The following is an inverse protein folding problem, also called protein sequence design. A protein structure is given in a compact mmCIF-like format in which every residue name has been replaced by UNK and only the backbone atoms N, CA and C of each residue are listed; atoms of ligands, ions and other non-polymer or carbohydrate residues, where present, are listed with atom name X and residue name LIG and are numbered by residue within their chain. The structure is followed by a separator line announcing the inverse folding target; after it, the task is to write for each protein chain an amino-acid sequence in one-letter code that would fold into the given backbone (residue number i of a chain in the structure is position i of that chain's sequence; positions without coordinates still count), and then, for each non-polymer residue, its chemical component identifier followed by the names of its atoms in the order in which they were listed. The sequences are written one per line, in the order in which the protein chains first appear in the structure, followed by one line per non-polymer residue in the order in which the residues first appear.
data_IF_075499491488
#
_entry.id   IF_075499491488
#
_cell.length_a   1.000
_cell.length_b   1.000
_cell.length_c   1.000
_cell.angle_alpha   90.00
_cell.angle_beta   90.00
_cell.angle_gamma   90.00
#
_symmetry.space_group_name_H-M   'P 1'
#
loop_
_entity.id
_entity.type
_entity.pdbx_description
1 polymer ?
#
# COMPACT_ATOMS: atom_id res chain seq x y z
N UNK A 1 21.30 6.11 -12.72
CA UNK A 1 20.00 6.28 -11.72
C UNK A 1 19.73 7.68 -11.74
N UNK A 2 18.31 8.34 -12.89
CA UNK A 2 17.76 9.62 -12.41
C UNK A 2 16.97 10.04 -11.34
N UNK A 3 17.17 11.03 -10.50
CA UNK A 3 16.38 11.47 -9.47
C UNK A 3 16.04 12.78 -9.85
N UNK A 4 14.36 12.81 -9.85
CA UNK A 4 13.68 14.37 -9.88
C UNK A 4 13.17 14.67 -8.70
N UNK A 5 13.43 15.79 -7.68
CA UNK A 5 12.93 15.66 -6.69
C UNK A 5 11.90 16.80 -7.03
N UNK A 6 10.63 17.11 -6.12
CA UNK A 6 9.62 17.94 -6.08
C UNK A 6 10.67 19.65 -5.05
N UNK A 7 9.93 20.65 -5.89
CA UNK A 7 10.76 22.03 -5.33
C UNK A 7 10.96 22.47 -4.36
N UNK A 8 9.81 21.62 -3.24
CA UNK A 8 9.58 21.67 -1.53
C UNK A 8 11.36 21.30 -1.12
N UNK A 9 11.68 20.16 -1.78
CA UNK A 9 12.85 19.66 -1.38
C UNK A 9 14.25 19.67 -1.97
N UNK A 10 14.19 20.82 -2.79
CA UNK A 10 15.36 20.90 -3.57
C UNK A 10 16.59 21.38 -3.44
N UNK A 11 16.87 21.65 -1.60
CA UNK A 11 17.81 22.00 -1.03
C UNK A 11 18.86 20.64 -0.72
N UNK A 12 17.54 19.85 0.19
CA UNK A 12 17.74 19.05 0.81
C UNK A 12 18.00 17.41 -0.71
N UNK A 13 17.83 17.74 -1.68
CA UNK A 13 18.17 16.61 -2.86
C UNK A 13 19.45 16.65 -3.51
N UNK A 14 19.25 18.37 -3.55
CA UNK A 14 21.19 18.61 -4.01
C UNK A 14 22.13 18.31 -2.34
N UNK A 15 22.23 18.30 -1.66
CA UNK A 15 23.18 17.79 -0.55
C UNK A 15 23.27 16.82 -0.54
N UNK A 16 21.87 15.50 -0.51
CA UNK A 16 21.99 14.20 -0.68
C UNK A 16 23.06 13.86 -2.05
N UNK A 17 22.57 14.78 -2.91
CA UNK A 17 23.25 14.32 -4.00
C UNK A 17 24.77 14.10 -4.05
N UNK A 18 25.01 15.46 -3.42
CA UNK A 18 26.66 16.26 -3.79
C UNK A 18 27.20 14.93 -2.40
N UNK A 19 26.62 14.77 -1.52
CA UNK A 19 27.16 13.95 -0.59
C UNK A 19 27.26 12.09 -1.68
N UNK A 20 26.78 11.64 -1.83
CA UNK A 20 26.60 10.26 -2.88
C UNK A 20 27.56 10.50 -4.04
N UNK A 21 28.36 11.62 -4.62
CA UNK A 21 28.92 12.32 -5.45
C UNK A 21 30.60 11.97 -5.18
N UNK A 22 30.53 12.77 -3.87
CA UNK A 22 31.42 12.57 -3.08
C UNK A 22 31.93 11.08 -2.18
N UNK A 23 31.33 10.27 -2.30
CA UNK A 23 31.68 9.07 -2.00
C UNK A 23 31.87 8.00 -3.16
N UNK A 24 31.19 8.29 -4.33
CA UNK A 24 31.58 7.42 -5.50
C UNK A 24 32.76 7.81 -5.88
N UNK A 25 33.32 8.99 -6.29
CA UNK A 25 34.57 9.42 -6.46
C UNK A 25 35.91 9.14 -5.30
N UNK A 26 35.29 8.92 -3.82
CA UNK A 26 35.85 8.18 -3.36
C UNK A 26 36.34 6.60 -3.51
N UNK A 27 35.13 6.20 -4.47
CA UNK A 27 35.37 4.70 -4.86
C UNK A 27 35.78 4.74 -6.43
N UNK A 28 36.95 5.68 -6.73
CA UNK A 28 36.82 5.34 -8.12
C UNK A 28 35.65 5.73 -9.45
N UNK A 29 34.59 5.81 -8.81
CA UNK A 29 32.79 5.92 -9.57
C UNK A 29 33.16 7.33 -10.06
N UNK A 30 32.25 7.08 -11.38
CA UNK A 30 32.42 8.36 -12.29
C UNK A 30 30.25 8.95 -11.24
N UNK A 31 30.59 10.45 -11.14
CA UNK A 31 29.41 10.87 -10.85
C UNK A 31 28.01 10.80 -11.70
N UNK A 32 27.93 10.53 -12.86
CA UNK A 32 27.20 10.38 -13.86
C UNK A 32 26.61 9.08 -13.42
N UNK A 33 26.79 7.82 -13.18
CA UNK A 33 25.97 6.88 -12.34
C UNK A 33 25.06 7.69 -11.30
N UNK A 34 24.98 8.45 -11.04
CA UNK A 34 23.82 9.26 -10.02
C UNK A 34 23.16 10.93 -10.73
N UNK A 35 22.30 11.19 -11.10
CA UNK A 35 22.30 12.65 -11.82
C UNK A 35 20.73 12.99 -11.50
N UNK A 36 20.82 14.26 -10.78
CA UNK A 36 19.46 15.27 -10.50
C UNK A 36 19.42 15.87 -11.47
N UNK A 37 18.22 15.93 -11.66
CA UNK A 37 17.36 16.84 -12.86
C UNK A 37 16.42 18.38 -12.09
N UNK A 38 16.36 19.28 -12.57
CA UNK A 38 16.16 20.04 -12.78
C UNK A 38 14.67 19.87 -11.75
N UNK A 39 14.13 20.57 -10.42
CA UNK A 39 12.97 20.45 -9.82
C UNK A 39 11.70 21.21 -10.78
N UNK A 40 11.48 21.22 -12.29
CA UNK A 40 10.77 21.79 -12.72
C UNK A 40 9.79 20.53 -13.61
N UNK A 41 8.40 21.51 -13.65
CA UNK A 41 7.60 20.39 -14.74
C UNK A 41 7.91 20.13 -16.13
N UNK A 42 8.56 20.89 -16.67
CA UNK A 42 9.51 20.60 -18.18
C UNK A 42 10.52 19.37 -18.00
N UNK A 43 11.15 19.36 -16.74
CA UNK A 43 12.08 18.57 -16.57
C UNK A 43 11.39 16.91 -16.45
N UNK A 44 10.32 17.27 -15.54
CA UNK A 44 9.43 15.47 -15.28
C UNK A 44 8.95 15.31 -16.42
N UNK A 45 8.42 16.06 -17.57
CA UNK A 45 7.85 16.04 -19.17
C UNK A 45 8.65 15.15 -19.81
N UNK A 46 10.46 15.51 -20.21
CA UNK A 46 10.98 15.30 -20.80
C UNK A 46 11.56 13.89 -20.24
N UNK A 47 11.55 13.95 -18.90
CA UNK A 47 12.00 12.83 -18.34
C UNK A 47 10.88 11.43 -18.97
N UNK A 48 9.76 11.98 -18.70
CA UNK A 48 8.93 11.04 -18.74
C UNK A 48 9.18 10.39 -20.24
N UNK A 49 9.10 11.70 -21.32
CA UNK A 49 9.01 11.03 -22.59
C UNK A 49 10.47 10.33 -22.93
N UNK A 50 11.66 10.25 -22.44
CA UNK A 50 13.07 9.65 -22.76
C UNK A 50 13.27 8.86 -23.31
N UNK A 51 12.38 7.64 -23.92
CA UNK A 51 12.61 6.49 -24.24
C UNK A 51 13.47 5.93 -25.07
N UNK A 52 14.52 4.82 -24.49
CA UNK A 52 15.44 4.84 -25.58
C UNK A 52 16.77 5.15 -24.19
N UNK A 53 16.91 5.94 -23.10
CA UNK A 53 17.12 6.51 -22.31
C UNK A 53 17.32 6.34 -20.56
N UNK A 54 15.72 5.85 -20.59
CA UNK A 54 15.30 5.28 -19.38
C UNK A 54 14.39 4.37 -19.57
N UNK A 55 14.68 3.65 -19.04
CA UNK A 55 14.12 1.45 -18.73
C UNK A 55 13.09 2.17 -17.71
N UNK A 56 12.92 2.51 -17.03
CA UNK A 56 11.92 2.05 -16.20
C UNK A 56 11.86 3.72 -14.66
N UNK A 57 10.53 4.37 -14.90
CA UNK A 57 10.17 4.99 -13.86
C UNK A 57 9.26 4.81 -12.43
N UNK A 58 10.12 5.05 -11.64
CA UNK A 58 9.50 4.62 -10.48
C UNK A 58 8.76 6.19 -9.34
N UNK A 59 7.23 7.11 -9.71
CA UNK A 59 6.87 7.80 -9.20
C UNK A 59 6.32 7.66 -7.58
N UNK A 60 7.49 8.44 -6.71
CA UNK A 60 6.88 8.72 -5.69
C UNK A 60 5.81 10.04 -5.35
N UNK A 61 4.79 10.25 -4.50
CA UNK A 61 4.30 11.48 -4.32
C UNK A 61 2.72 11.21 -4.34
N UNK A 62 1.67 12.09 -4.12
CA UNK A 62 0.38 11.89 -3.73
C UNK A 62 -0.40 11.63 -5.57
N UNK A 63 -1.88 11.48 -5.18
CA UNK A 63 -2.27 10.64 -6.28
C UNK A 63 -2.38 11.50 -7.67
N UNK A 64 -2.18 12.88 -7.69
CA UNK A 64 -2.45 13.80 -8.62
C UNK A 64 -0.70 13.68 -9.38
N UNK A 65 0.22 13.25 -8.43
CA UNK A 65 1.25 13.05 -9.51
C UNK A 65 1.82 11.69 -10.06
N UNK A 66 1.23 10.80 -9.49
CA UNK A 66 0.86 9.62 -10.20
C UNK A 66 -0.14 9.04 -11.35
N UNK A 67 -1.38 10.04 -10.93
CA UNK A 67 -2.49 10.21 -12.36
C UNK A 67 -1.16 11.17 -13.34
N UNK A 68 -1.01 12.23 -13.19
CA UNK A 68 0.24 12.83 -14.19
C UNK A 68 1.28 11.79 -15.01
N UNK A 69 1.65 11.07 -14.13
CA UNK A 69 3.28 10.03 -14.70
C UNK A 69 2.35 8.87 -15.94
N UNK A 70 1.07 8.15 -14.84
CA UNK A 70 0.21 7.54 -15.95
C UNK A 70 -0.07 7.93 -17.03
N UNK A 71 -1.01 9.23 -17.56
CA UNK A 71 -1.30 9.53 -18.52
C UNK A 71 -0.61 10.00 -19.41
N UNK A 72 1.08 10.21 -19.21
CA UNK A 72 1.63 11.12 -19.59
C UNK A 72 3.11 10.35 -20.04
N UNK A 73 3.43 9.40 -19.18
CA UNK A 73 4.62 8.64 -19.86
C UNK A 73 4.72 7.30 -20.77
N UNK A 74 5.52 8.02 -21.44
CA UNK A 74 5.88 6.62 -22.55
C UNK A 74 7.15 5.74 -21.83
N UNK A 75 7.78 5.87 -21.14
CA UNK A 75 8.62 4.87 -20.41
C UNK A 75 7.91 4.36 -19.45
N UNK A 76 8.09 2.72 -19.40
CA UNK A 76 7.53 1.51 -18.61
C UNK A 76 7.61 2.51 -17.25
N UNK A 77 6.95 2.69 -16.44
CA UNK A 77 5.92 2.89 -14.97
C UNK A 77 6.17 1.79 -13.96
N UNK A 78 6.98 1.93 -12.89
CA UNK A 78 5.92 0.73 -11.81
C UNK A 78 5.46 1.50 -10.98
N UNK A 79 3.90 1.39 -10.68
CA UNK A 79 3.25 2.70 -9.83
C UNK A 79 3.75 2.29 -8.32
N UNK A 80 3.78 2.79 -7.43
CA UNK A 80 3.77 2.39 -5.92
C UNK A 80 1.98 3.98 -5.62
N UNK A 81 1.12 3.25 -5.94
CA UNK A 81 -0.48 3.79 -5.19
C UNK A 81 -1.13 4.09 -3.77
N UNK A 82 -1.96 4.50 -3.50
CA UNK A 82 -2.49 5.01 -2.60
C UNK A 82 -2.51 3.21 -2.15
N UNK A 83 -2.62 3.35 -0.47
CA UNK A 83 -3.01 2.22 0.10
C UNK A 83 -4.63 2.43 0.63
N UNK A 84 -5.62 1.92 0.14
CA UNK A 84 -6.82 1.96 0.76
C UNK A 84 -7.00 0.09 0.94
N UNK A 85 -6.56 0.05 2.44
CA UNK A 85 -6.35 -1.58 3.15
C UNK A 85 -7.70 -1.98 4.29
N UNK A 86 -7.91 -3.16 3.53
CA UNK A 86 -8.95 -3.80 4.64
C UNK A 86 -8.28 -4.79 5.76
N UNK A 87 -9.14 -5.04 6.80
CA UNK A 87 -9.41 -6.13 7.31
C UNK A 87 -10.81 -6.67 7.63
N UNK A 88 -11.11 -7.74 7.55
CA UNK A 88 -12.33 -8.44 7.62
C UNK A 88 -12.43 -8.94 8.79
N UNK A 89 -13.05 -9.21 9.62
CA UNK A 89 -13.50 -10.07 11.04
C UNK A 89 -14.50 -10.53 10.35
N UNK A 90 -14.20 -12.01 10.36
CA UNK A 90 -14.94 -13.17 9.94
C UNK A 90 -16.21 -13.86 11.29
N UNK A 91 -17.10 -14.49 10.53
CA UNK A 91 -17.71 -15.19 11.45
C UNK A 91 -17.12 -15.87 12.99
N UNK A 92 -16.02 -16.40 12.27
CA UNK A 92 -15.35 -17.55 13.25
C UNK A 92 -14.32 -16.42 13.83
N UNK A 93 -14.35 -14.98 13.68
CA UNK A 93 -13.00 -13.85 14.20
C UNK A 93 -13.14 -14.23 15.95
N UNK A 94 -11.70 -14.71 16.42
CA UNK A 94 -11.52 -14.84 17.61
C UNK A 94 -11.29 -13.14 18.10
N UNK A 95 -12.02 -12.82 18.76
CA UNK A 95 -11.96 -11.40 19.59
C UNK A 95 -10.75 -11.29 20.18
N UNK A 96 -10.56 -11.93 21.00
CA UNK A 96 -9.07 -11.11 21.78
C UNK A 96 -7.56 -11.23 20.21
N UNK A 97 -7.91 -11.92 19.37
CA UNK A 97 -6.97 -11.52 18.58
C UNK A 97 -7.09 -10.53 17.77
N UNK A 98 -8.41 -10.21 17.65
CA UNK A 98 -8.67 -9.60 16.12
C UNK A 98 -8.39 -7.76 16.94
N UNK A 99 -9.23 -7.68 18.28
CA UNK A 99 -9.03 -5.96 18.84
C UNK A 99 -7.29 -6.32 18.61
N UNK A 100 -6.30 -6.95 19.06
CA UNK A 100 -4.71 -6.69 18.70
C UNK A 100 -5.00 -6.59 17.34
N UNK A 101 -4.93 -7.33 16.43
CA UNK A 101 -4.74 -7.03 15.26
C UNK A 101 -5.39 -5.95 14.53
N UNK A 102 -6.04 -5.33 14.78
CA UNK A 102 -6.96 -3.97 14.26
C UNK A 102 -6.59 -2.89 14.89
N UNK A 103 -5.98 -3.22 16.13
CA UNK A 103 -5.63 -1.93 17.02
C UNK A 103 -4.75 -1.46 16.20
N UNK A 104 -3.18 -2.79 16.56
CA UNK A 104 -2.27 -2.28 15.34
C UNK A 104 -2.28 -2.12 14.03
N UNK A 105 -2.97 -2.96 13.68
CA UNK A 105 -2.79 -1.80 11.92
C UNK A 105 -3.43 -0.55 11.63
N UNK A 106 -4.33 -0.05 12.22
CA UNK A 106 -4.80 1.35 12.99
C UNK A 106 -3.75 2.01 13.22
N UNK A 107 -3.22 1.63 14.44
CA UNK A 107 -2.81 2.76 15.43
C UNK A 107 -1.47 2.80 15.62
N UNK A 108 -0.26 1.47 14.94
CA UNK A 108 1.15 1.62 14.84
C UNK A 108 1.58 3.12 14.47
N UNK A 109 1.16 2.95 13.10
CA UNK A 109 1.38 4.44 12.46
C UNK A 109 0.20 4.98 11.78
N UNK A 110 -0.58 5.94 11.56
CA UNK A 110 -1.41 5.89 10.93
C UNK A 110 -1.28 6.99 9.41
N UNK A 111 0.57 7.50 9.31
CA UNK A 111 0.78 8.00 8.24
C UNK A 111 1.68 7.35 7.09
N UNK A 112 1.07 6.36 6.70
CA UNK A 112 1.95 4.53 5.85
C UNK A 112 0.84 4.32 5.32
N UNK A 113 0.96 3.67 3.87
CA UNK A 113 0.25 2.93 3.51
C UNK A 113 -0.15 1.92 3.44
N UNK A 114 0.44 0.95 4.40
CA UNK A 114 -0.43 -0.07 5.09
C UNK A 114 -1.04 -0.25 5.99
N UNK A 115 -1.51 1.14 6.81
CA UNK A 115 -2.86 1.11 7.89
C UNK A 115 -3.70 0.99 7.64
N UNK A 116 -4.53 0.32 8.26
CA UNK A 116 -6.24 -0.52 8.09
C UNK A 116 -6.95 0.99 7.78
N UNK A 117 -7.84 1.27 6.68
CA UNK A 117 -8.44 1.68 6.45
C UNK A 117 -10.20 1.88 6.78
N UNK A 118 -10.39 0.49 6.56
CA UNK A 118 -11.57 -0.52 6.50
C UNK A 118 -11.32 -1.55 7.73
N UNK A 119 -12.46 -1.05 8.45
CA UNK A 119 -12.86 -2.57 9.08
C UNK A 119 -14.11 -2.84 8.63
N UNK A 120 -13.89 -4.77 8.13
CA UNK A 120 -14.98 -4.91 7.56
C UNK A 120 -15.62 -6.22 8.62
N UNK A 121 -16.94 -6.12 8.77
CA UNK A 121 -17.72 -6.81 9.88
C UNK A 121 -18.58 -7.97 9.68
N UNK A 122 -18.30 -9.08 9.98
CA UNK A 122 -19.64 -10.50 9.50
C UNK A 122 -20.49 -9.69 10.73
N UNK A 123 -21.96 -9.95 10.06
CA UNK A 123 -23.02 -9.08 10.87
C UNK A 123 -23.51 -9.96 12.43
N UNK A 124 -23.22 -11.35 11.77
CA UNK A 124 -23.29 -12.11 13.15
C UNK A 124 -22.04 -11.44 14.42
N UNK A 125 -21.35 -11.48 14.13
CA UNK A 125 -20.49 -10.57 15.24
C UNK A 125 -20.54 -9.04 15.51
N UNK A 126 -21.78 -8.22 15.38
CA UNK A 126 -21.68 -7.00 15.80
C UNK A 126 -21.85 -6.97 16.80
N UNK A 127 -22.17 -7.48 17.59
CA UNK A 127 -22.24 -7.36 19.03
C UNK A 127 -20.69 -7.09 20.13
N UNK A 128 -19.55 -7.97 18.57
CA UNK A 128 -18.46 -8.06 19.68
C UNK A 128 -17.89 -6.66 18.90
N UNK A 129 -18.31 -5.68 17.89
CA UNK A 129 -17.22 -4.69 17.65
C UNK A 129 -17.06 -3.62 18.83
N UNK A 130 -17.99 -3.36 19.22
CA UNK A 130 -17.55 -2.03 20.69
C UNK A 130 -16.18 -2.96 21.71
N UNK A 131 -15.74 -4.24 21.80
CA UNK A 131 -14.87 -4.49 22.25
C UNK A 131 -13.86 -4.60 21.49
N UNK A 132 -13.68 -5.17 19.75
CA UNK A 132 -12.49 -4.89 19.07
C UNK A 132 -12.03 -3.35 18.92
N UNK A 133 -13.03 -1.77 18.74
CA UNK A 133 -12.58 -0.93 19.05
C UNK A 133 -12.33 -0.60 19.86
N UNK A 134 -12.72 -0.67 21.18
CA UNK A 134 -12.82 0.14 22.26
C UNK A 134 -11.20 0.63 22.57
N UNK A 135 -9.73 -0.31 22.17
CA UNK A 135 -8.58 0.22 23.12
C UNK A 135 -8.28 1.50 21.94
N UNK A 136 -9.12 1.76 21.01
CA UNK A 136 -8.78 2.60 19.65
C UNK A 136 -9.07 4.01 20.17
N UNK A 137 -10.33 4.08 21.30
CA UNK A 137 -10.68 5.63 21.85
C UNK A 137 -9.39 6.33 22.41
N UNK A 138 -8.72 5.63 23.12
CA UNK A 138 -7.42 6.12 23.96
C UNK A 138 -6.61 7.05 22.79
N UNK A 139 -6.58 6.45 21.22
CA UNK A 139 -6.16 7.62 20.39
C UNK A 139 -7.00 8.57 19.69
N UNK A 140 -8.39 8.58 20.30
CA UNK A 140 -9.49 9.42 19.25
C UNK A 140 -9.69 8.95 18.27
N UNK A 141 -9.68 7.66 17.49
CA UNK A 141 -9.72 6.93 16.52
C UNK A 141 -11.43 7.23 15.77
N UNK A 142 -11.61 8.34 14.92
CA UNK A 142 -12.64 8.78 14.18
C UNK A 142 -13.29 7.42 13.78
N UNK A 143 -14.44 6.42 13.93
CA UNK A 143 -14.71 5.60 12.97
C UNK A 143 -16.43 6.19 12.51
N UNK A 144 -16.05 5.87 10.86
CA UNK A 144 -17.06 6.07 9.85
C UNK A 144 -18.18 4.78 10.06
N UNK A 145 -19.20 4.44 10.61
CA UNK A 145 -19.42 3.62 10.82
C UNK A 145 -21.14 3.03 9.63
N UNK A 146 -21.57 2.44 8.84
CA UNK A 146 -22.41 2.31 8.33
C UNK A 146 -23.37 1.84 9.30
N UNK A 147 -25.05 1.90 8.81
CA UNK A 147 -26.24 2.32 9.97
C UNK A 147 -26.40 1.02 10.36
N UNK A 148 -25.51 0.01 10.40
CA UNK A 148 -25.60 -1.36 10.90
C UNK A 148 -24.74 -1.51 12.25
N UNK A 149 -23.78 -0.71 11.93
CA UNK A 149 -22.54 -0.84 12.76
C UNK A 149 -22.39 -0.13 13.85
N UNK A 150 -23.14 1.65 13.38
CA UNK A 150 -23.07 2.77 14.27
C UNK A 150 -24.09 2.12 15.17
N UNK A 151 -25.44 1.22 15.01
CA UNK A 151 -26.12 0.88 16.16
C UNK A 151 -25.61 0.49 17.45
N UNK A 152 -24.61 -0.73 17.03
CA UNK A 152 -23.60 -1.21 18.57
C UNK A 152 -22.71 -0.43 18.86
N UNK A 153 -21.93 0.68 18.19
CA UNK A 153 -21.01 1.56 18.37
C UNK A 153 -21.37 3.19 19.33
N UNK A 154 -22.81 3.16 19.94
CA UNK A 154 -23.51 4.39 20.40
C UNK A 154 -22.58 4.79 21.72
N UNK A 155 -21.97 3.85 22.61
CA UNK A 155 -20.97 4.18 23.54
C UNK A 155 -19.37 4.93 22.90
N UNK A 156 -19.16 4.58 22.01
CA UNK A 156 -17.93 4.80 21.44
C UNK A 156 -17.79 6.15 20.66
N UNK A 157 -17.06 7.11 21.82
CA UNK A 157 -17.15 8.62 21.75
C UNK A 157 -16.45 8.88 20.59
N UNK A 158 -15.88 8.26 19.86
CA UNK A 158 -15.63 9.00 18.26
C UNK A 158 -16.19 8.05 17.11
N UNK A 159 -17.37 8.01 17.21
CA UNK A 159 -18.06 7.34 16.32
C UNK A 159 -18.92 8.46 15.69
N UNK A 160 -19.53 8.37 14.21
CA UNK A 160 -20.56 8.46 13.36
C UNK A 160 -20.76 7.69 12.36
N UNK A 161 -22.17 7.81 12.23
CA UNK A 161 -22.58 7.33 11.04
C UNK A 161 -22.68 8.08 9.26
N UNK A 162 -22.58 6.57 8.53
CA UNK A 162 -22.24 7.04 7.17
C UNK A 162 -23.22 7.41 6.53
N UNK A 163 -23.42 8.74 6.22
CA UNK A 163 -24.43 8.91 5.28
C UNK A 163 -24.57 7.91 4.12
N UNK A 164 -25.73 7.26 3.20
CA UNK A 164 -25.62 6.08 2.02
C UNK A 164 -25.05 7.64 1.22
N UNK A 165 -24.92 8.50 0.55
CA UNK A 165 -24.81 8.99 -0.36
C UNK A 165 -23.01 9.24 -0.22
N UNK A 166 -22.71 8.90 1.11
CA UNK A 166 -20.64 9.02 1.58
C UNK A 166 -19.91 8.02 1.45
N UNK A 167 -21.09 7.11 1.48
CA UNK A 167 -20.29 5.16 1.11
C UNK A 167 -19.42 5.64 0.29
N UNK A 168 -19.27 5.77 -0.76
CA UNK A 168 -18.08 5.48 -1.81
C UNK A 168 -16.91 6.13 -1.56
N UNK A 169 -17.35 8.03 -0.68
CA UNK A 169 -15.79 8.84 -0.74
C UNK A 169 -15.15 7.89 0.75
N UNK A 170 -16.15 7.78 1.77
CA UNK A 170 -15.61 7.29 2.81
C UNK A 170 -14.76 5.74 2.72
N UNK A 171 -15.20 4.83 2.11
CA UNK A 171 -14.50 3.65 1.73
C UNK A 171 -13.71 3.64 0.53
N UNK A 172 -13.67 4.45 -0.34
CA UNK A 172 -12.56 4.55 -1.30
C UNK A 172 -10.88 5.89 -0.75
N UNK A 173 -11.09 5.95 0.85
CA UNK A 173 -10.61 6.55 1.61
C UNK A 173 -9.96 6.49 1.94
N UNK A 174 -8.15 6.85 1.63
CA UNK A 174 -6.76 6.55 2.33
C UNK A 174 -6.91 7.88 3.47
N UNK A 175 -7.12 7.26 4.94
CA UNK A 175 -7.06 8.82 5.27
C UNK A 175 -5.93 9.08 5.98
N UNK A 176 -4.80 8.05 6.03
CA UNK A 176 -3.58 8.67 6.68
C UNK A 176 -3.85 9.53 7.78
N UNK A 177 -4.51 8.88 9.17
CA UNK A 177 -5.02 9.92 9.58
C UNK A 177 -5.20 8.82 11.04
N UNK A 178 -5.90 8.93 12.03
CA UNK A 178 -6.91 8.97 13.03
C UNK A 178 -7.98 8.39 12.40
N UNK A 179 -8.61 7.85 11.46
CA UNK A 179 -9.85 7.95 11.24
C UNK A 179 -9.74 6.46 10.42
N UNK A 180 -10.96 5.53 10.14
CA UNK A 180 -11.09 4.77 9.10
C UNK A 180 -12.88 4.27 9.75
N UNK A 181 -12.83 3.72 8.34
CA UNK A 181 -14.87 3.07 8.09
C UNK A 181 -14.47 1.81 8.75
N UNK A 182 -16.03 1.41 8.78
CA UNK A 182 -16.87 0.57 9.56
C UNK A 182 -18.06 0.32 8.34
N UNK A 183 -17.73 -1.54 7.80
CA UNK A 183 -18.57 -1.89 7.02
C UNK A 183 -19.06 -3.43 7.34
N UNK A 184 -20.15 -3.45 7.04
CA UNK A 184 -20.73 -4.63 7.85
C UNK A 184 -21.38 -5.30 6.92
N UNK A 185 -21.00 -6.70 6.57
CA UNK A 185 -21.50 -7.23 5.65
C UNK A 185 -22.10 -8.66 5.99
N UNK A 186 -22.73 -9.81 5.60
CA UNK A 186 -23.38 -10.83 5.52
C UNK A 186 -22.44 -12.47 4.97
N UNK A 187 -21.46 -12.08 4.29
CA UNK A 187 -20.82 -12.91 3.97
C UNK A 187 -19.56 -12.84 3.72
N UNK A 188 -18.42 -13.86 3.58
CA UNK A 188 -17.19 -13.41 2.55
C UNK A 188 -17.32 -12.90 1.13
N UNK A 189 -17.83 -13.02 0.60
CA UNK A 189 -18.32 -12.86 -0.75
C UNK A 189 -18.90 -11.43 -0.68
N UNK A 190 -19.32 -10.58 -0.12
CA UNK A 190 -19.54 -9.40 0.07
C UNK A 190 -18.43 -8.38 0.68
N UNK A 191 -17.63 -9.15 1.57
CA UNK A 191 -16.32 -8.59 2.20
C UNK A 191 -15.29 -8.57 0.78
N UNK A 192 -15.62 -9.32 0.15
CA UNK A 192 -14.67 -9.79 -1.31
C UNK A 192 -15.04 -8.70 -2.01
N UNK A 193 -16.39 -8.46 -2.06
CA UNK A 193 -16.75 -7.88 -3.44
C UNK A 193 -16.43 -6.24 -2.79
N UNK A 194 -16.75 -5.32 -1.52
CA UNK A 194 -16.40 -4.42 -1.16
C UNK A 194 -14.96 -4.27 -0.93
N UNK A 195 -13.65 -5.06 -0.92
CA UNK A 195 -12.73 -5.20 -1.11
C UNK A 195 -12.07 -4.54 -3.14
N UNK A 196 -13.00 -5.48 -3.56
CA UNK A 196 -13.16 -5.49 -4.74
C UNK A 196 -13.43 -4.01 -5.36
N UNK A 197 -13.92 -3.54 -5.42
CA UNK A 197 -14.69 -2.33 -5.44
C UNK A 197 -14.30 -0.79 -4.61
N UNK A 198 -13.16 -1.00 -3.80
CA UNK A 198 -12.85 0.02 -3.17
C UNK A 198 -11.39 -0.01 -2.39
N UNK A 199 -10.94 -0.99 -2.68
CA UNK A 199 -9.27 -1.48 -2.66
C UNK A 199 -8.64 -0.92 -3.44
N UNK A 200 -7.22 -0.74 -3.19
CA UNK A 200 -6.34 -0.39 -3.85
C UNK A 200 -5.46 -1.47 -4.48
N UNK A 201 -5.72 -2.83 -3.95
CA UNK A 201 -4.88 -3.94 -4.56
C UNK A 201 -3.15 -3.96 -3.33
N UNK A 202 -3.37 -3.26 -2.42
CA UNK A 202 -2.28 -2.88 -1.56
C UNK A 202 -2.04 -4.05 -0.90
N UNK A 203 -2.58 -3.96 0.36
CA UNK A 203 -2.61 -5.34 1.86
C UNK A 203 -4.13 -5.50 2.26
N UNK A 204 -4.60 -6.59 2.31
CA UNK A 204 -6.07 -7.21 2.85
C UNK A 204 -5.42 -8.32 4.01
N UNK A 205 -6.59 -8.14 4.85
CA UNK A 205 -6.72 -9.13 6.07
C UNK A 205 -7.93 -10.08 6.34
N UNK A 206 -7.68 -11.16 6.46
CA UNK A 206 -9.22 -11.97 7.26
C UNK A 206 -8.73 -11.98 8.68
N UNK A 207 -9.44 -12.40 9.51
CA UNK A 207 -9.58 -12.25 11.09
C UNK A 207 -10.61 -13.74 11.20
N UNK A 208 -9.89 -14.97 10.94
CA UNK A 208 -10.91 -16.09 11.38
C UNK A 208 -10.21 -17.26 12.16
N UNK A 209 -10.69 -17.98 12.83
CA UNK A 209 -10.31 -19.37 13.43
C UNK A 209 -10.33 -20.71 12.23
N UNK A 210 -11.17 -19.69 10.97
CA UNK A 210 -11.58 -20.78 10.00
C UNK A 210 -10.28 -21.03 9.22
N UNK A 211 -9.70 -21.87 8.66
CA UNK A 211 -8.13 -22.32 7.60
C UNK A 211 -8.46 -22.37 6.49
N UNK A 212 -10.47 -22.89 5.92
CA UNK A 212 -10.56 -22.68 4.56
C UNK A 212 -11.45 -21.63 4.47
N UNK A 213 -11.79 -20.69 4.88
CA UNK A 213 -12.48 -19.37 4.56
C UNK A 213 -10.97 -18.53 4.66
N UNK A 214 -10.29 -18.49 5.28
CA UNK A 214 -8.90 -17.77 5.47
C UNK A 214 -8.14 -18.71 3.91
N UNK A 215 -7.63 -19.51 4.01
CA UNK A 215 -7.22 -20.07 2.51
C UNK A 215 -8.24 -19.43 1.30
N UNK A 216 -9.35 -19.31 1.23
CA UNK A 216 -10.58 -18.69 0.21
C UNK A 216 -10.46 -17.57 -0.28
N UNK A 217 -10.04 -16.72 1.16
CA UNK A 217 -9.98 -15.06 1.15
C UNK A 217 -8.70 -14.90 0.74
N UNK A 218 -7.18 -15.67 1.42
CA UNK A 218 -6.46 -15.55 0.34
C UNK A 218 -6.22 -15.47 -1.14
N UNK A 219 -6.96 -16.79 -1.41
CA UNK A 219 -6.89 -16.69 -3.04
C UNK A 219 -7.61 -16.06 -4.40
N UNK A 220 -8.43 -15.70 -3.12
CA UNK A 220 -9.52 -14.68 -4.38
C UNK A 220 -9.30 -12.95 -3.72
N UNK A 221 -8.86 -12.67 -3.27
CA UNK A 221 -8.31 -10.88 -2.56
C UNK A 221 -7.51 -10.69 -3.33
N UNK A 222 -7.53 -9.69 -4.59
CA UNK A 222 -6.86 -9.52 -5.30
C UNK A 222 -5.52 -8.02 -4.89
N UNK A 223 -4.89 -8.21 -4.16
CA UNK A 223 -4.19 -7.75 -3.31
C UNK A 223 -2.50 -7.81 -3.05
N UNK A 224 -1.95 -7.26 -3.18
CA UNK A 224 -0.48 -7.87 -3.18
C UNK A 224 0.05 -8.34 -1.87
N UNK A 225 -0.30 -8.35 -0.84
CA UNK A 225 0.07 -9.08 0.19
C UNK A 225 -1.44 -9.29 1.06
N UNK A 226 -1.53 -10.69 1.24
CA UNK A 226 -3.03 -10.99 1.86
C UNK A 226 -2.65 -11.56 2.93
N UNK A 227 -3.13 -11.23 4.19
CA UNK A 227 -3.27 -11.84 5.08
C UNK A 227 -4.07 -12.96 6.03
N UNK A 228 -3.77 -13.66 6.86
CA UNK A 228 -4.51 -14.25 7.87
C UNK A 228 -3.97 -14.38 9.10
N UNK A 229 -5.00 -14.14 9.83
CA UNK A 229 -4.31 -13.44 11.34
C UNK A 229 -2.90 -12.72 11.75
N UNK A 230 -2.96 -11.54 10.90
CA UNK A 230 -2.18 -10.40 11.02
C UNK A 230 -1.87 -9.09 10.47
N UNK A 231 -1.66 -8.23 11.07
CA UNK A 231 -1.85 -7.07 10.93
C UNK A 231 -1.47 -6.35 8.92
N UNK A 232 -2.32 -5.68 8.45
CA UNK A 232 -1.32 -5.10 7.32
C UNK A 232 -0.17 -4.35 7.50
N UNK A 233 0.13 -4.08 8.94
CA UNK A 233 1.39 -3.18 8.84
C UNK A 233 2.33 -4.15 8.43
N UNK A 234 2.64 -5.49 8.70
CA UNK A 234 3.47 -5.82 7.97
C UNK A 234 4.08 -6.21 6.66
N UNK A 235 3.30 -5.14 5.52
CA UNK A 235 3.56 -5.08 4.49
C UNK A 235 4.37 -3.55 4.45
N UNK A 236 5.59 -4.70 4.32
CA UNK A 236 7.02 -3.44 4.68
C UNK A 236 8.39 -4.30 4.06
N UNK A 237 9.35 -3.56 3.48
CA UNK A 237 10.31 -4.16 2.49
C UNK A 237 11.80 -4.69 4.07
N UNK A 238 11.42 -4.11 4.93
CA UNK A 238 12.26 -4.91 6.17
C UNK A 238 11.81 -5.49 6.52
N UNK A 239 10.29 -5.66 7.33
CA UNK A 239 9.68 -6.91 7.24
C UNK A 239 9.77 -8.44 6.59
N UNK A 240 9.51 -7.93 5.25
CA UNK A 240 9.85 -9.36 4.14
C UNK A 240 11.43 -9.35 3.79
N UNK A 241 12.24 -8.95 4.78
CA UNK A 241 13.80 -9.14 4.79
C UNK A 241 14.11 -8.52 3.63
N UNK A 242 13.62 -7.53 2.74
CA UNK A 242 14.54 -7.37 1.39
C UNK A 242 15.45 -5.90 1.79
N UNK A 243 15.93 -5.83 3.05
CA UNK A 243 16.58 -4.57 3.39
C UNK A 243 16.64 -3.42 3.33
N UNK A 244 16.08 -3.48 1.91
CA UNK A 244 15.21 -1.27 1.97
C UNK A 244 14.26 -1.65 1.07
N UNK A 245 13.27 -0.37 0.82
CA UNK A 245 12.14 -0.60 0.03
C UNK A 245 12.43 0.78 -0.58
N UNK A 246 12.17 0.94 -1.84
CA UNK A 246 11.31 1.78 -2.58
C UNK A 246 10.28 2.19 -3.01
N UNK A 247 9.37 0.90 -2.41
CA UNK A 247 8.05 1.29 -2.32
C UNK A 247 6.86 -0.11 -2.48
N UNK A 248 6.08 0.12 -2.54
CA UNK A 248 5.08 -0.82 -2.91
C UNK A 248 4.08 -0.84 -4.28
N UNK A 249 4.51 -2.03 -4.67
CA UNK A 249 3.74 -1.69 -5.84
C UNK A 249 2.37 -2.65 -6.20
N UNK A 250 1.21 -2.33 -6.54
CA UNK A 250 -0.04 -2.96 -6.55
C UNK A 250 -0.12 -3.47 -7.99
N UNK A 251 0.64 -3.46 -9.16
CA UNK A 251 0.88 -3.64 -10.39
C UNK A 251 1.04 -5.03 -10.69
N UNK A 252 0.23 -5.68 -11.47
CA UNK A 252 0.10 -7.11 -11.56
C UNK A 252 1.15 -7.01 -12.93
N UNK A 253 1.76 -6.43 -13.58
CA UNK A 253 2.69 -6.99 -14.26
C UNK A 253 3.96 -5.97 -14.21
N UNK A 254 4.78 -6.78 -13.77
CA UNK A 254 6.28 -6.49 -13.01
C UNK A 254 6.35 -7.25 -11.69
N UNK A 255 7.14 -6.39 -10.53
CA UNK A 255 7.47 -6.57 -9.06
C UNK A 255 5.98 -6.02 -8.81
N UNK A 256 5.51 -7.04 -7.86
CA UNK A 256 4.40 -6.82 -6.64
C UNK A 256 4.16 -7.08 -5.32
N UNK A 257 3.86 -6.02 -4.48
CA UNK A 257 4.29 -6.22 -3.32
C UNK A 257 5.33 -4.91 -3.14
N UNK A 258 6.12 -5.20 -1.79
CA UNK A 258 7.38 -4.56 -1.20
C UNK A 258 8.38 -4.56 -2.47
N UNK A 259 9.44 -3.40 -2.88
CA UNK A 259 10.16 -4.44 -3.74
C UNK A 259 11.79 -3.11 -3.25
N UNK A 260 12.77 -3.93 -3.06
CA UNK A 260 13.75 -3.89 -2.80
C UNK A 260 14.88 -4.25 -3.90
N UNK A 261 16.03 -4.15 -3.78
CA UNK A 261 16.95 -4.02 -5.06
C UNK A 261 16.48 -4.67 -6.14
N UNK A 262 16.55 -6.49 -5.92
CA UNK A 262 15.99 -7.15 -6.35
C UNK A 262 15.00 -7.09 -7.21
N UNK A 263 13.98 -6.18 -7.09
CA UNK A 263 12.64 -6.12 -8.23
C UNK A 263 12.90 -4.70 -8.80
N UNK A 264 14.00 -3.79 -8.73
CA UNK A 264 14.45 -2.84 -9.64
C UNK A 264 15.19 -3.52 -10.25
N UNK A 265 15.84 -4.67 -10.49
CA UNK A 265 16.95 -4.96 -11.49
C UNK A 265 16.18 -6.07 -12.49
N UNK A 266 16.96 -6.61 -13.58
CA UNK A 266 17.04 -7.47 -14.37
C UNK A 266 18.45 -8.20 -14.64
N UNK A 267 18.01 -9.44 -15.33
CA UNK A 267 18.78 -10.24 -15.79
C UNK A 267 19.29 -10.81 -17.21
N UNK A 268 20.18 -11.22 -17.82
CA UNK A 268 20.72 -11.70 -19.02
C UNK A 268 21.34 -12.97 -18.88
N UNK A 269 20.72 -13.61 -20.17
CA UNK A 269 21.35 -15.18 -19.89
C UNK A 269 22.71 -15.33 -20.22
N UNK A 270 23.29 -15.50 -19.86
CA UNK A 270 25.07 -15.69 -20.68
C UNK A 270 25.50 -17.38 -21.10
N UNK A 271 25.74 -17.21 -22.48
CA UNK A 271 25.46 -18.30 -22.82
C UNK A 271 26.59 -18.98 -23.90
N UNK A 272 27.47 -19.63 -23.70
CA UNK A 272 28.82 -20.00 -23.62
C UNK A 272 28.43 -21.42 -24.87
N UNK A 273 29.13 -21.34 -26.03
CA UNK A 273 28.23 -22.57 -26.84
C UNK A 273 30.08 -22.80 -27.72
N UNK A 274 30.20 -23.88 -27.86
CA UNK A 274 31.13 -25.00 -28.91
C UNK A 274 31.13 -25.31 -30.41
N UNK A 275 30.39 -24.44 -31.07
CA UNK A 275 30.05 -24.63 -32.45
C UNK A 275 28.23 -25.70 -32.40
N UNK A 276 27.50 -25.27 -31.46
CA UNK A 276 26.51 -26.03 -31.86
C UNK A 276 25.57 -25.55 -32.39
N UNK A 277 24.48 -26.32 -33.55
CA UNK A 277 23.61 -25.70 -34.07
C UNK A 277 22.40 -26.32 -34.03
N UNK A 278 21.51 -25.54 -34.16
CA UNK A 278 19.81 -25.87 -34.17
C UNK A 278 19.54 -26.53 -35.60
N UNK A 279 18.96 -27.66 -35.58
CA UNK A 279 18.49 -28.21 -36.37
C UNK A 279 17.21 -27.46 -37.01
#
# INVERSE_FOLDING_TARGET
CVLKGGSDADHSNRAIVALIHSILAAKGIGRSVVELLPATHEATAAMLQATGYIDLCIPRGGKRLIQFVRDTAKVPVIETGAGVVHAYFDHMGDVAMGTRIIVNAKTRRVSVCNALDTLIIHSSRLADLPALVAPMASKQVRIHADARAAQVLTDYPYADTIAPADEDAVYSTEFMSYQMGVKTVDSIDEALAHISRYGSGHSECIITTDAKEARRFQQQADAACVYWNAPTSFTDGAQFGLGAEIGISTQKLGPRGPMGLEEITTYKWLIDGDGQTRA
#
